data_IF_032575292992
#
_entry.id   IF_032575292992
#
_cell.length_a   1.000
_cell.length_b   1.000
_cell.length_c   1.000
_cell.angle_alpha   90.00
_cell.angle_beta   90.00
_cell.angle_gamma   90.00
#
_symmetry.space_group_name_H-M   'P 1'
#
loop_
_entity.id
_entity.type
_entity.pdbx_description
1 polymer ?
#
# COMPACT_ATOMS: atom_id res chain seq x y z
N UNK A 1 4.12 15.76 7.13
CA UNK A 1 2.81 14.42 7.80
C UNK A 1 3.76 13.35 8.36
N UNK A 2 2.79 12.44 9.77
CA UNK A 2 3.69 11.46 10.17
C UNK A 2 2.03 10.49 10.42
N UNK A 3 2.58 9.07 9.98
CA UNK A 3 0.91 8.03 9.94
C UNK A 3 0.99 8.31 11.44
N UNK A 4 -0.35 8.55 12.17
CA UNK A 4 -0.57 8.07 12.92
C UNK A 4 -1.87 7.09 13.42
N UNK A 5 -1.82 6.64 14.56
CA UNK A 5 -3.26 5.54 14.68
C UNK A 5 -4.25 6.62 15.17
N UNK A 6 -5.47 5.98 15.82
CA UNK A 6 -6.94 6.24 15.75
C UNK A 6 -7.22 7.10 17.32
N UNK A 7 -5.48 6.77 18.31
CA UNK A 7 -5.43 7.46 19.26
C UNK A 7 -4.43 8.71 19.29
N UNK A 8 -4.01 9.20 18.11
CA UNK A 8 -3.26 9.99 17.00
C UNK A 8 -1.69 9.67 17.95
N UNK A 9 -1.10 8.31 18.33
CA UNK A 9 0.01 7.73 18.49
C UNK A 9 0.45 7.95 17.17
N UNK A 10 1.83 8.25 17.27
CA UNK A 10 2.54 7.79 15.83
C UNK A 10 3.08 6.68 15.63
N UNK A 11 2.97 5.83 14.21
CA UNK A 11 2.86 5.14 13.58
C UNK A 11 4.40 4.35 14.03
N UNK A 12 4.47 3.26 14.65
CA UNK A 12 6.56 3.29 14.42
C UNK A 12 6.42 2.23 13.26
N UNK A 13 7.31 2.38 12.14
CA UNK A 13 7.78 1.89 10.72
C UNK A 13 8.08 0.46 10.95
N UNK A 14 7.08 -0.10 10.49
CA UNK A 14 7.32 -1.77 10.62
C UNK A 14 6.11 -1.97 8.83
N UNK A 15 6.28 -3.35 8.90
CA UNK A 15 5.92 -4.39 7.58
C UNK A 15 4.70 -4.57 8.11
N UNK A 16 3.52 -3.87 9.45
CA UNK A 16 2.09 -4.22 9.67
C UNK A 16 1.74 -3.22 8.16
N UNK A 17 0.38 -4.10 8.14
CA UNK A 17 -0.48 -2.92 7.13
C UNK A 17 -1.02 -1.77 8.07
N UNK A 18 -1.11 -0.82 6.87
CA UNK A 18 -2.29 0.25 7.35
C UNK A 18 -3.46 -0.30 8.12
N UNK A 19 -3.84 -0.05 9.02
CA UNK A 19 -5.43 -0.14 10.13
C UNK A 19 -6.25 1.02 9.78
N UNK A 20 -7.71 0.33 9.80
CA UNK A 20 -8.68 1.17 9.64
C UNK A 20 -8.86 2.31 10.74
N UNK A 21 -8.39 3.69 10.93
CA UNK A 21 -8.18 4.84 11.59
C UNK A 21 -7.12 4.81 11.47
N UNK A 22 -6.18 4.71 10.84
CA UNK A 22 -4.72 5.20 10.46
C UNK A 22 -5.28 6.73 10.15
N UNK A 23 -4.62 7.78 10.19
CA UNK A 23 -4.45 8.95 9.66
C UNK A 23 -3.02 9.68 9.56
N UNK A 24 -2.80 11.00 9.08
CA UNK A 24 -1.78 11.64 8.77
C UNK A 24 -2.30 12.94 9.86
N UNK A 25 -0.98 12.92 10.71
CA UNK A 25 -0.95 14.12 11.51
C UNK A 25 -0.19 15.16 11.22
N UNK A 26 -0.11 16.08 11.50
CA UNK A 26 0.93 17.17 11.36
C UNK A 26 1.74 16.95 12.77
N UNK A 27 2.82 16.52 12.31
CA UNK A 27 4.15 16.60 13.46
C UNK A 27 5.56 16.41 12.75
N UNK A 28 6.37 16.99 13.63
CA UNK A 28 7.77 17.10 13.14
C UNK A 28 8.63 15.46 12.82
N UNK A 29 9.15 16.03 11.94
CA UNK A 29 10.07 14.31 11.45
C UNK A 29 11.48 14.40 12.13
N UNK A 30 11.88 15.94 12.70
CA UNK A 30 13.33 15.95 13.06
C UNK A 30 13.86 14.84 14.21
N UNK A 31 14.79 14.40 13.94
CA UNK A 31 15.19 13.34 14.56
C UNK A 31 15.08 11.70 13.78
N UNK A 32 13.97 11.41 12.91
CA UNK A 32 13.82 10.39 11.97
C UNK A 32 14.89 9.66 11.23
N UNK A 33 15.10 9.24 11.11
CA UNK A 33 16.07 8.42 9.92
C UNK A 33 14.76 8.64 8.27
N UNK A 34 16.03 7.99 7.64
CA UNK A 34 15.25 8.14 6.28
C UNK A 34 14.51 7.37 5.81
N UNK A 35 14.83 6.18 6.33
CA UNK A 35 13.47 4.97 6.16
C UNK A 35 12.50 5.35 6.78
N UNK A 36 12.40 5.85 8.35
CA UNK A 36 11.34 6.24 9.19
C UNK A 36 10.59 7.90 8.07
N UNK A 37 11.23 8.08 7.71
CA UNK A 37 10.69 9.24 7.00
C UNK A 37 9.94 8.44 5.76
N UNK A 38 10.89 7.81 4.98
CA UNK A 38 9.97 7.17 3.57
C UNK A 38 9.01 6.31 3.99
N UNK A 39 8.76 5.14 5.45
CA UNK A 39 7.85 5.32 5.49
C UNK A 39 6.49 5.85 6.30
N UNK A 40 6.64 6.83 6.54
CA UNK A 40 5.61 7.96 7.15
C UNK A 40 5.18 8.45 5.35
N UNK A 41 6.11 8.82 4.66
CA UNK A 41 6.11 9.13 2.88
C UNK A 41 5.06 8.07 2.12
N UNK A 42 5.80 6.90 2.56
CA UNK A 42 4.59 5.91 2.12
C UNK A 42 3.30 5.64 2.55
N UNK A 43 2.55 5.87 3.91
CA UNK A 43 1.59 5.89 4.30
C UNK A 43 1.02 7.10 3.90
N UNK A 44 1.83 7.89 3.65
CA UNK A 44 0.88 9.60 2.72
C UNK A 44 0.41 9.35 1.38
N UNK A 45 0.99 8.05 1.17
CA UNK A 45 0.56 7.57 -0.67
C UNK A 45 -0.39 6.71 -0.57
N UNK A 46 -0.31 6.02 0.34
CA UNK A 46 -1.47 4.90 0.44
C UNK A 46 -2.61 5.44 1.41
N UNK A 47 -2.77 6.04 2.44
CA UNK A 47 -3.94 6.26 3.12
C UNK A 47 -4.68 7.15 2.13
N UNK A 48 -4.57 7.76 1.31
CA UNK A 48 -5.86 8.42 0.16
C UNK A 48 -6.26 7.20 -0.95
N UNK A 49 -5.09 6.43 -1.21
CA UNK A 49 -5.50 5.22 -1.51
C UNK A 49 -6.89 3.95 -0.95
N UNK A 50 -6.48 3.75 0.02
CA UNK A 50 -7.16 3.22 1.04
C UNK A 50 -8.90 3.35 1.57
N UNK A 51 -8.60 5.07 1.96
CA UNK A 51 -10.04 5.88 1.92
C UNK A 51 -10.87 6.02 0.31
N UNK A 52 -9.99 6.19 -0.69
CA UNK A 52 -10.66 6.31 -2.15
C UNK A 52 -11.37 4.89 -2.68
N UNK A 53 -11.02 3.84 -2.26
CA UNK A 53 -11.38 2.32 -2.17
C UNK A 53 -12.35 1.74 -1.41
N UNK A 54 -12.21 1.80 -0.13
CA UNK A 54 -12.74 1.60 0.79
C UNK A 54 -14.27 2.90 1.40
N UNK A 55 -14.04 4.00 0.85
CA UNK A 55 -15.12 5.01 1.28
C UNK A 55 -15.53 5.86 0.21
N UNK A 56 -14.78 6.26 -0.65
CA UNK A 56 -15.04 7.16 -1.37
C UNK A 56 -15.18 7.25 -3.18
N UNK A 57 -15.49 5.47 -3.39
CA UNK A 57 -15.26 5.10 -4.35
C UNK A 57 -15.90 5.47 -5.44
N UNK A 58 -17.65 5.62 -4.86
CA UNK A 58 -18.39 5.71 -5.63
C UNK A 58 -18.24 7.36 -6.45
N UNK A 59 -17.75 8.20 -6.05
CA UNK A 59 -16.98 9.70 -6.45
C UNK A 59 -15.59 9.41 -6.92
N UNK A 60 -15.31 8.45 -6.93
CA UNK A 60 -13.58 9.01 -7.68
C UNK A 60 -13.54 8.48 -8.97
N UNK A 61 -13.40 9.37 -9.91
CA UNK A 61 -13.06 9.89 -11.49
C UNK A 61 -11.59 8.84 -11.89
N UNK A 62 -11.25 8.88 -12.97
CA UNK A 62 -10.21 8.46 -13.20
C UNK A 62 -9.05 8.85 -13.43
N UNK A 63 -9.37 10.25 -13.15
CA UNK A 63 -8.07 10.98 -13.36
C UNK A 63 -7.86 11.07 -12.24
N UNK A 64 -8.53 11.28 -10.87
CA UNK A 64 -8.03 11.39 -9.70
C UNK A 64 -7.75 10.19 -9.31
N UNK A 65 -7.80 8.68 -9.56
CA UNK A 65 -7.43 7.69 -9.58
C UNK A 65 -6.01 7.52 -10.11
N UNK A 66 -6.32 7.58 -10.92
CA UNK A 66 -4.56 8.07 -11.80
C UNK A 66 -3.24 8.67 -10.98
N UNK A 67 -4.02 10.02 -10.62
CA UNK A 67 -2.98 10.59 -9.79
C UNK A 67 -2.78 10.18 -8.31
N UNK A 68 -3.81 9.38 -7.71
CA UNK A 68 -3.94 8.77 -6.37
C UNK A 68 -2.43 7.70 -6.36
N UNK A 69 -2.58 6.73 -7.77
CA UNK A 69 -1.31 5.34 -7.72
C UNK A 69 -0.56 6.05 -8.39
N UNK A 70 -0.29 7.52 -8.62
CA UNK A 70 1.22 7.47 -9.76
C UNK A 70 2.35 7.02 -9.02
N UNK A 71 2.54 7.04 -7.90
CA UNK A 71 3.63 6.68 -7.20
C UNK A 71 3.66 5.31 -7.22
N UNK A 72 2.75 4.56 -7.29
CA UNK A 72 2.56 3.19 -7.27
C UNK A 72 3.45 2.61 -9.22
N UNK A 73 2.88 3.50 -9.96
CA UNK A 73 2.64 3.35 -11.05
C UNK A 73 4.17 4.14 -11.67
N UNK A 74 4.92 4.77 -11.08
CA UNK A 74 5.78 5.46 -11.51
C UNK A 74 7.43 4.02 -11.10
N UNK A 75 6.41 3.26 -10.21
CA UNK A 75 7.42 1.83 -9.93
C UNK A 75 7.08 0.56 -10.34
N UNK A 76 6.40 0.47 -11.30
CA UNK A 76 5.84 -0.69 -11.37
C UNK A 76 4.80 -1.32 -10.48
N UNK A 77 4.41 -1.05 -9.41
CA UNK A 77 3.38 -1.93 -8.06
C UNK A 77 2.36 -1.85 -8.56
N UNK A 78 1.96 -3.52 -8.82
CA UNK A 78 0.66 -3.83 -9.44
C UNK A 78 0.29 -3.34 -10.61
N UNK A 79 1.28 -3.06 -11.45
CA UNK A 79 0.37 -3.32 -13.29
C UNK A 79 -0.64 -4.22 -13.75
N UNK A 80 -0.36 -5.18 -13.33
CA UNK A 80 -1.00 -6.48 -14.35
C UNK A 80 -2.02 -6.60 -12.91
N UNK A 81 -3.41 -7.15 -13.48
CA UNK A 81 -4.33 -7.77 -13.45
C UNK A 81 -4.27 -9.45 -13.54
N UNK A 82 -4.48 -10.00 -12.34
CA UNK A 82 -4.84 -12.01 -13.68
C UNK A 82 -5.86 -12.50 -12.33
N UNK A 83 -6.86 -12.89 -13.19
CA UNK A 83 -7.97 -13.39 -12.34
C UNK A 83 -8.41 -14.77 -12.56
N UNK A 84 -7.35 -15.55 -13.56
CA UNK A 84 -8.05 -16.46 -14.56
C UNK A 84 -7.32 -17.83 -13.67
N UNK A 85 -7.02 -17.69 -12.28
CA UNK A 85 -6.05 -18.64 -11.53
C UNK A 85 -7.45 -19.73 -10.96
N UNK A 86 -7.15 -21.05 -10.86
CA UNK A 86 -7.47 -22.13 -10.50
C UNK A 86 -8.05 -21.95 -9.04
N UNK A 87 -7.36 -21.08 -8.17
CA UNK A 87 -7.45 -20.87 -6.83
C UNK A 87 -7.43 -19.47 -6.35
N UNK A 88 -8.60 -18.80 -5.65
CA UNK A 88 -8.50 -17.22 -4.97
C UNK A 88 -6.88 -16.55 -5.04
N UNK A 89 -5.83 -17.33 -4.08
CA UNK A 89 -4.41 -17.06 -3.99
C UNK A 89 -3.85 -16.90 -5.26
N UNK A 90 -4.28 -17.41 -6.27
CA UNK A 90 -3.70 -17.22 -7.99
C UNK A 90 -3.99 -16.26 -8.93
N UNK A 91 -5.41 -15.44 -7.93
CA UNK A 91 -5.66 -14.27 -8.06
C UNK A 91 -5.22 -13.43 -7.65
N UNK A 92 -5.09 -11.95 -8.28
CA UNK A 92 -4.43 -10.76 -7.72
C UNK A 92 -4.92 -9.27 -9.06
N UNK A 93 -5.67 -8.51 -8.34
CA UNK A 93 -5.74 -7.33 -8.83
C UNK A 93 -4.50 -6.28 -9.09
N UNK A 94 -4.24 -5.69 -9.89
CA UNK A 94 -3.73 -4.70 -10.21
C UNK A 94 -4.53 -3.25 -10.16
N UNK A 95 -3.46 -2.26 -10.25
CA UNK A 95 -3.98 -0.87 -10.19
C UNK A 95 -5.38 -0.65 -10.52
N UNK A 96 -5.61 -0.88 -11.94
CA UNK A 96 -6.73 -0.28 -12.71
C UNK A 96 -7.48 -1.73 -12.45
N UNK A 97 -6.88 -3.04 -12.01
CA UNK A 97 -8.50 -4.01 -11.95
C UNK A 97 -9.05 -4.08 -10.70
N UNK A 98 -8.24 -3.44 -9.54
CA UNK A 98 -8.95 -2.99 -8.06
C UNK A 98 -9.91 -2.22 -8.28
N UNK A 99 -9.51 -1.05 -8.74
CA UNK A 99 -10.31 0.14 -8.88
C UNK A 99 -11.55 -0.15 -10.05
N UNK A 100 -12.17 -0.69 -11.34
CA UNK A 100 -12.70 -1.40 -11.63
C UNK A 100 -13.70 -1.94 -11.15
N UNK A 101 -12.64 -3.52 -10.28
CA UNK A 101 -13.50 -3.86 -9.40
C UNK A 101 -14.83 -3.34 -8.20
N UNK A 102 -13.79 -2.36 -7.71
CA UNK A 102 -14.44 -1.62 -6.77
C UNK A 102 -15.66 -0.76 -7.04
N UNK A 103 -15.37 -0.11 -8.21
CA UNK A 103 -16.55 0.66 -9.01
C UNK A 103 -17.52 -0.25 -9.60
N UNK A 104 -17.91 -1.29 -9.49
CA UNK A 104 -18.50 -2.22 -10.04
C UNK A 104 -18.67 -3.77 -9.33
N UNK A 105 -18.35 -4.38 -8.47
CA UNK A 105 -18.76 -5.22 -7.42
C UNK A 105 -19.14 -6.34 -7.96
N UNK A 106 -20.16 -6.01 -8.66
CA UNK A 106 -21.05 -7.29 -9.52
C UNK A 106 -21.70 -8.47 -8.56
N UNK A 107 -21.96 -7.46 -7.14
CA UNK A 107 -22.80 -8.40 -5.90
C UNK A 107 -21.94 -9.05 -5.49
N UNK A 108 -20.24 -9.08 -4.98
CA UNK A 108 -19.16 -9.84 -4.64
C UNK A 108 -18.63 -9.00 -3.87
N UNK A 109 -18.64 -9.80 -2.62
CA UNK A 109 -17.58 -9.14 -1.58
C UNK A 109 -16.36 -9.15 -1.98
N UNK A 110 -16.11 -7.90 -2.05
CA UNK A 110 -14.34 -7.45 -2.83
C UNK A 110 -13.64 -7.34 -1.42
N UNK A 111 -14.07 -7.25 -0.30
CA UNK A 111 -13.19 -6.91 1.00
C UNK A 111 -11.51 -7.88 0.65
N UNK A 112 -11.53 -8.75 0.73
CA UNK A 112 -9.74 -9.26 0.73
C UNK A 112 -9.28 -8.91 -0.51
N UNK A 113 -9.86 -8.75 -1.97
CA UNK A 113 -9.61 -8.30 -3.09
C UNK A 113 -8.61 -6.84 -2.38
N UNK A 114 -9.26 -6.04 -2.02
CA UNK A 114 -8.86 -5.01 -1.88
C UNK A 114 -8.16 -4.51 -0.80
N UNK A 115 -8.24 -5.60 0.35
CA UNK A 115 -7.09 -5.19 1.45
C UNK A 115 -6.13 -5.95 1.02
N UNK A 116 -6.24 -7.11 -0.18
CA UNK A 116 -4.89 -7.89 -0.18
C UNK A 116 -4.10 -7.05 -1.01
N UNK A 117 -4.48 -5.92 -2.07
CA UNK A 117 -3.94 -4.95 -3.09
C UNK A 117 -3.36 -3.64 -2.31
N UNK A 118 -3.98 -3.28 -1.25
CA UNK A 118 -3.69 -1.93 -0.19
C UNK A 118 -2.45 -2.56 0.40
N UNK A 119 -2.32 -4.01 0.86
CA UNK A 119 -1.05 -4.42 2.06
C UNK A 119 -0.19 -4.62 0.75
N UNK A 120 -0.26 -5.30 -0.17
CA UNK A 120 1.51 -5.82 -1.16
C UNK A 120 1.28 -4.65 -1.83
N UNK A 121 0.76 -3.01 -2.46
CA UNK A 121 0.64 -2.14 -2.90
C UNK A 121 2.09 -1.27 -2.02
N UNK A 122 1.02 -1.44 -0.42
CA UNK A 122 2.28 -0.80 0.11
C UNK A 122 3.96 -1.33 0.73
N UNK A 123 3.74 -2.33 1.12
CA UNK A 123 4.66 -3.23 1.45
C UNK A 123 5.51 -3.08 0.40
N UNK A 124 5.42 -2.94 -1.16
CA UNK A 124 6.20 -3.17 -2.16
C UNK A 124 6.87 -1.67 -2.32
N UNK A 125 6.28 -0.81 -2.37
CA UNK A 125 6.14 0.58 -2.20
C UNK A 125 7.44 1.17 -1.04
N UNK A 126 7.44 0.38 -0.34
CA UNK A 126 8.67 0.58 0.88
C UNK A 126 9.91 -0.25 0.57
N UNK A 127 9.56 -1.54 0.26
CA UNK A 127 10.79 -2.20 -0.31
C UNK A 127 11.04 -1.17 -1.68
N UNK A 128 10.70 -0.41 -2.47
CA UNK A 128 11.14 0.36 -3.27
C UNK A 128 11.76 1.61 -2.54
N UNK A 129 11.80 2.20 -1.72
CA UNK A 129 11.73 3.64 -1.15
C UNK A 129 12.98 3.30 0.26
N UNK A 130 12.83 2.50 0.67
CA UNK A 130 13.95 1.83 2.04
C UNK A 130 14.63 1.08 2.08
N UNK A 131 16.58 1.27 2.50
CA UNK A 131 17.21 0.63 2.76
C UNK A 131 16.94 -1.00 2.91
N UNK A 132 17.80 -1.94 2.78
CA UNK A 132 17.88 -3.25 2.59
C UNK A 132 18.28 -3.58 3.55
N UNK A 133 18.75 -2.66 4.61
CA UNK A 133 18.38 -2.84 6.73
C UNK A 133 17.20 -2.71 6.75
N UNK A 134 16.25 -2.10 6.43
CA UNK A 134 14.79 -1.91 6.44
C UNK A 134 14.15 -2.88 6.00
N UNK A 135 14.34 -3.73 5.15
CA UNK A 135 13.65 -4.48 4.55
C UNK A 135 13.43 -5.81 5.57
N UNK A 136 14.86 -6.11 6.22
CA UNK A 136 15.16 -6.94 6.84
C UNK A 136 13.69 -6.69 8.52
N UNK A 137 13.16 -5.34 8.79
CA UNK A 137 12.40 -4.78 9.50
C UNK A 137 11.05 -5.09 8.87
N UNK A 138 11.08 -4.73 7.50
CA UNK A 138 9.69 -5.63 6.96
C UNK A 138 9.25 -6.98 7.04
N UNK A 139 10.48 -7.97 7.01
CA UNK A 139 10.07 -9.24 6.70
C UNK A 139 10.38 -9.70 8.24
N UNK A 140 10.63 -9.40 9.28
CA UNK A 140 10.15 -9.36 10.72
C UNK A 140 9.46 -9.03 11.07
N UNK A 141 8.68 -8.03 10.75
CA UNK A 141 7.19 -7.75 11.48
C UNK A 141 6.04 -7.70 10.39
N UNK A 142 6.27 -8.48 9.51
CA UNK A 142 5.54 -9.22 8.39
C UNK A 142 4.45 -10.06 9.40
N UNK A 143 2.85 -9.69 9.41
CA UNK A 143 2.09 -11.03 10.13
C UNK A 143 2.35 -12.66 9.39
N UNK A 144 2.12 -12.62 7.83
CA UNK A 144 2.50 -14.12 7.67
C UNK A 144 3.80 -14.57 7.20
N UNK A 145 4.60 -13.98 7.86
CA UNK A 145 5.75 -14.42 8.10
C UNK A 145 7.20 -14.54 6.60
N UNK A 146 6.53 -14.43 5.53
CA UNK A 146 7.09 -14.32 4.52
C UNK A 146 7.97 -12.63 4.02
N UNK A 147 8.46 -12.48 3.31
CA UNK A 147 9.73 -11.88 2.83
C UNK A 147 9.00 -11.31 1.75
N UNK A 148 8.30 -9.75 2.12
CA UNK A 148 7.59 -8.78 1.18
C UNK A 148 8.37 -8.23 -0.20
N UNK A 149 9.42 -8.19 0.18
CA UNK A 149 10.64 -7.37 -0.45
C UNK A 149 11.05 -8.43 -1.99
N UNK A 150 11.02 -9.94 -1.58
CA UNK A 150 11.52 -10.55 -1.95
C UNK A 150 10.20 -11.42 -3.01
N UNK A 151 9.02 -11.20 -2.38
CA UNK A 151 7.31 -11.58 -3.30
C UNK A 151 7.52 -10.46 -4.27
N UNK A 152 7.85 -9.39 -4.10
CA UNK A 152 7.73 -7.99 -4.73
C UNK A 152 8.48 -8.51 -5.93
N UNK A 153 9.59 -9.09 -6.41
CA UNK A 153 10.48 -9.43 -7.57
C UNK A 153 11.45 -8.11 -7.69
N UNK A 154 11.32 -6.79 -6.76
CA UNK A 154 12.17 -5.98 -7.35
C UNK A 154 13.54 -5.88 -7.73
N UNK A 155 13.69 -6.13 -9.37
CA UNK A 155 15.23 -5.99 -9.23
C UNK A 155 16.09 -4.49 -9.38
N UNK A 156 15.20 -3.56 -8.72
CA UNK A 156 15.18 -2.42 -9.00
C UNK A 156 14.72 -1.48 -8.13
N UNK A 157 15.21 -0.94 -7.33
CA UNK A 157 14.83 -0.11 -6.25
C UNK A 157 14.92 1.84 -6.76
N UNK A 158 13.56 2.67 -6.46
CA UNK A 158 13.09 4.11 -7.23
C UNK A 158 13.02 4.40 -6.19
N UNK A 159 13.95 5.32 -5.45
CA UNK A 159 13.61 6.08 -4.55
C UNK A 159 12.41 7.13 -4.73
N UNK A 160 12.32 8.17 -3.39
CA UNK A 160 10.99 9.50 -4.15
C UNK A 160 11.91 10.21 -4.93
#
# INVERSE_FOLDING_TARGET
SVAANSSAEILVASGKPASEGDDLIGSSQDGMTSDEKAFHKVMAVMFPIRNALMYDIATVTQPEWDELVKDLSRRSIKDITYVDGPTPRDNYYGRQGVFDLAKNPDGKDIHHEVMKFLEESGLYLLCHVTSDEFNQILKDTHPEGHDPCEDAMIVTKIPF
#
